data_IF_083251963410
#
_entry.id   IF_083251963410
#
_cell.length_a   1.000
_cell.length_b   1.000
_cell.length_c   1.000
_cell.angle_alpha   90.00
_cell.angle_beta   90.00
_cell.angle_gamma   90.00
#
_symmetry.space_group_name_H-M   'P 1'
#
loop_
_entity.id
_entity.type
_entity.pdbx_description
1 polymer ?
#
# COMPACT_ATOMS: atom_id res chain seq x y z
N UNK A 1 3.63 25.99 18.92
CA UNK A 1 3.44 24.65 18.79
C UNK A 1 3.04 24.71 20.39
N UNK A 2 1.16 24.24 20.42
CA UNK A 2 0.84 24.53 21.77
C UNK A 2 0.11 23.08 22.04
N UNK A 3 1.09 21.96 22.50
CA UNK A 3 0.92 20.94 23.12
C UNK A 3 -0.33 20.96 23.79
N UNK A 4 -1.62 21.19 23.79
CA UNK A 4 -2.47 21.70 25.00
C UNK A 4 -2.93 20.37 25.45
N UNK A 5 -2.32 20.25 26.70
CA UNK A 5 -2.56 18.88 27.43
C UNK A 5 -3.05 18.86 28.52
N UNK A 6 -4.55 18.68 28.60
CA UNK A 6 -5.44 19.00 29.67
C UNK A 6 -6.16 17.73 30.56
N UNK A 7 -4.99 17.11 31.54
CA UNK A 7 -5.04 16.36 32.34
C UNK A 7 -4.36 16.73 33.54
N UNK A 8 -4.89 16.51 35.20
CA UNK A 8 -4.90 16.53 36.07
C UNK A 8 -3.59 15.38 36.46
N UNK A 9 -3.57 14.36 36.03
CA UNK A 9 -2.08 13.53 35.65
C UNK A 9 -1.75 13.55 34.62
N UNK A 10 -0.75 13.88 34.16
CA UNK A 10 -0.25 13.38 32.80
C UNK A 10 1.27 12.61 33.18
N UNK A 11 1.10 11.29 32.43
CA UNK A 11 2.48 10.44 32.61
C UNK A 11 2.89 10.30 31.05
N UNK A 12 4.67 10.34 31.92
CA UNK A 12 5.75 10.38 30.58
C UNK A 12 4.95 9.37 29.17
N UNK A 13 4.22 8.33 29.55
CA UNK A 13 3.65 8.04 28.84
C UNK A 13 2.43 8.44 27.51
N UNK A 14 1.60 9.37 28.15
CA UNK A 14 0.70 9.98 27.56
C UNK A 14 1.53 11.01 26.71
N UNK A 15 2.64 11.59 26.92
CA UNK A 15 3.55 12.53 26.30
C UNK A 15 3.95 11.78 25.19
N UNK A 16 4.73 10.48 25.45
CA UNK A 16 5.13 10.40 24.20
C UNK A 16 3.82 10.10 23.16
N UNK A 17 2.98 9.42 23.56
CA UNK A 17 1.89 9.28 22.76
C UNK A 17 1.32 10.28 21.65
N UNK A 18 1.42 11.83 22.37
CA UNK A 18 0.85 12.90 21.87
C UNK A 18 1.96 13.22 21.40
N UNK A 19 2.91 13.50 21.72
CA UNK A 19 4.43 13.55 20.40
C UNK A 19 4.26 13.12 19.34
N UNK A 20 4.35 11.03 19.27
CA UNK A 20 3.90 10.70 18.27
C UNK A 20 2.93 10.81 17.53
N UNK A 21 1.74 11.06 17.88
CA UNK A 21 0.26 11.43 16.97
C UNK A 21 1.08 12.61 16.04
N UNK A 22 1.13 13.88 16.98
CA UNK A 22 2.15 15.04 16.32
C UNK A 22 2.60 14.74 14.84
N UNK A 23 3.99 14.06 15.73
CA UNK A 23 5.20 13.13 14.16
C UNK A 23 4.24 12.80 13.30
N UNK A 24 3.49 11.89 13.50
CA UNK A 24 2.57 11.10 12.67
C UNK A 24 2.04 12.42 11.84
N UNK A 25 1.31 13.35 12.08
CA UNK A 25 0.09 14.17 11.54
C UNK A 25 1.63 15.52 10.46
N UNK A 26 2.60 15.30 11.22
CA UNK A 26 3.72 15.99 10.41
C UNK A 26 3.61 15.32 8.71
N UNK A 27 4.22 14.30 9.41
CA UNK A 27 4.40 13.03 8.36
C UNK A 27 2.99 13.19 7.21
N UNK A 28 1.88 13.00 7.47
CA UNK A 28 0.95 12.94 6.63
C UNK A 28 0.98 14.51 5.85
N UNK A 29 0.68 15.45 6.77
CA UNK A 29 0.89 16.88 5.79
C UNK A 29 1.90 16.79 4.83
N UNK A 30 3.28 16.54 5.32
CA UNK A 30 4.66 16.21 4.37
C UNK A 30 4.55 15.41 3.26
N UNK A 31 3.90 14.73 3.48
CA UNK A 31 3.27 13.79 2.05
C UNK A 31 2.40 14.15 1.28
N UNK A 32 1.47 14.47 1.64
CA UNK A 32 0.25 15.26 1.02
C UNK A 32 0.89 16.80 0.17
N UNK A 33 1.89 17.17 0.86
CA UNK A 33 2.44 18.12 0.00
C UNK A 33 3.61 18.01 -1.56
N UNK A 34 4.33 17.01 -0.72
CA UNK A 34 5.01 16.27 -1.54
C UNK A 34 4.48 15.73 -3.03
N UNK A 35 3.14 14.69 -2.88
CA UNK A 35 2.10 14.06 -3.75
C UNK A 35 1.67 15.63 -4.72
N UNK A 36 1.28 16.76 -3.91
CA UNK A 36 0.66 17.25 -4.54
C UNK A 36 2.00 18.68 -6.05
N UNK A 37 2.81 18.59 -5.05
CA UNK A 37 4.58 19.41 -6.00
C UNK A 37 5.09 18.26 -6.77
N UNK A 38 4.82 16.81 -6.93
CA UNK A 38 5.63 16.24 -7.50
C UNK A 38 3.93 15.83 -8.83
N UNK A 39 3.22 15.99 -8.61
CA UNK A 39 1.69 16.28 -9.53
C UNK A 39 2.02 16.83 -10.62
N UNK A 40 1.70 18.20 -9.93
CA UNK A 40 2.12 19.74 -10.93
C UNK A 40 3.52 19.99 -11.68
N UNK A 41 4.93 19.01 -10.96
CA UNK A 41 6.29 18.43 -11.66
C UNK A 41 5.48 17.83 -13.22
N UNK A 42 4.88 16.71 -12.80
CA UNK A 42 4.65 15.47 -13.59
C UNK A 42 3.77 16.47 -15.08
N UNK A 43 2.53 17.41 -14.31
CA UNK A 43 1.79 18.10 -15.11
C UNK A 43 2.54 18.95 -16.35
N UNK A 44 3.48 19.51 -15.79
CA UNK A 44 4.08 20.96 -16.45
C UNK A 44 5.38 19.46 -17.87
N UNK A 45 6.03 18.29 -17.21
CA UNK A 45 7.23 17.67 -17.69
C UNK A 45 6.05 16.62 -18.82
N UNK A 46 4.60 16.57 -18.95
CA UNK A 46 4.27 15.87 -19.77
C UNK A 46 4.16 15.60 -21.19
N UNK A 47 4.54 15.00 -21.92
CA UNK A 47 3.63 14.99 -23.45
C UNK A 47 2.20 15.41 -23.49
N UNK A 48 2.14 16.48 -24.29
CA UNK A 48 0.43 17.58 -24.18
C UNK A 48 -0.13 16.64 -25.07
N UNK A 49 0.78 16.17 -26.20
CA UNK A 49 0.22 15.40 -27.56
C UNK A 49 -0.57 14.25 -26.98
N UNK A 50 -0.06 13.60 -26.08
CA UNK A 50 -0.95 12.14 -25.44
C UNK A 50 -1.38 12.15 -24.66
N UNK A 51 -0.90 13.26 -23.65
CA UNK A 51 -1.86 13.41 -21.90
C UNK A 51 -2.92 14.40 -22.29
N UNK A 52 -4.06 14.03 -22.62
CA UNK A 52 -4.69 15.32 -22.40
C UNK A 52 -5.31 15.30 -20.83
N UNK A 53 -5.46 16.53 -20.51
CA UNK A 53 -5.50 16.74 -18.74
C UNK A 53 -7.42 17.20 -19.00
N UNK A 54 -7.99 16.39 -18.00
CA UNK A 54 -9.20 16.27 -18.09
C UNK A 54 -9.90 16.60 -16.33
N UNK A 55 -8.66 17.28 -15.41
CA UNK A 55 -9.55 17.80 -14.17
C UNK A 55 -8.52 16.70 -12.89
N UNK A 56 -9.13 16.94 -11.90
CA UNK A 56 -8.62 16.05 -10.99
C UNK A 56 -9.44 15.15 -10.04
N UNK A 57 -8.88 14.42 -9.66
CA UNK A 57 -9.36 13.16 -8.66
C UNK A 57 -9.10 13.32 -7.13
N UNK A 58 -9.97 13.31 -6.23
CA UNK A 58 -9.78 12.92 -5.13
C UNK A 58 -9.05 11.24 -4.67
N UNK A 59 -8.15 10.94 -4.08
CA UNK A 59 -7.73 9.92 -3.71
C UNK A 59 -7.08 10.14 -2.03
N UNK A 60 -7.18 8.53 -1.58
CA UNK A 60 -6.19 8.45 -0.24
C UNK A 60 -5.12 7.06 -0.23
N UNK A 61 -4.25 7.23 0.66
CA UNK A 61 -3.47 6.07 0.99
C UNK A 61 -3.58 5.98 1.90
N UNK A 62 -3.27 5.07 2.77
CA UNK A 62 -3.45 4.65 4.46
C UNK A 62 -1.97 3.80 4.71
N UNK A 63 -0.97 4.40 4.98
CA UNK A 63 0.39 4.71 5.70
C UNK A 63 0.42 3.99 6.93
N UNK A 64 2.08 3.93 7.56
CA UNK A 64 2.04 3.45 8.76
C UNK A 64 1.66 4.87 9.90
N UNK A 65 1.82 6.00 9.37
CA UNK A 65 1.84 7.13 10.09
C UNK A 65 0.12 7.77 9.64
N UNK A 66 -0.85 7.13 9.22
CA UNK A 66 -1.88 7.27 9.36
C UNK A 66 -2.69 7.39 8.06
N UNK A 67 -3.58 7.95 7.86
CA UNK A 67 -4.17 8.08 5.88
C UNK A 67 -4.08 9.46 5.97
N UNK A 68 -3.62 9.41 4.09
CA UNK A 68 -3.18 10.33 3.67
C UNK A 68 -4.21 10.87 2.28
N UNK A 69 -4.82 11.72 2.78
CA UNK A 69 -5.78 12.29 1.89
C UNK A 69 -5.03 12.84 0.64
N UNK A 70 -5.18 13.26 -0.89
CA UNK A 70 -4.27 13.73 -1.68
C UNK A 70 -5.43 13.77 -3.08
N UNK A 71 -5.36 15.06 -3.47
CA UNK A 71 -5.83 15.06 -5.30
C UNK A 71 -4.88 14.84 -6.45
N UNK A 72 -5.14 13.96 -7.67
CA UNK A 72 -4.01 13.73 -8.40
C UNK A 72 -5.02 14.26 -9.92
N UNK A 73 -4.13 14.40 -10.84
CA UNK A 73 -4.49 14.40 -12.13
C UNK A 73 -4.95 13.84 -13.01
N UNK A 74 -6.05 13.45 -13.88
CA UNK A 74 -6.82 12.81 -14.43
C UNK A 74 -6.32 12.93 -15.82
N UNK A 75 -5.61 12.18 -16.97
CA UNK A 75 -5.41 12.40 -18.26
C UNK A 75 -6.24 11.49 -18.78
N UNK A 76 -6.77 11.74 -20.17
CA UNK A 76 -6.88 11.11 -21.55
C UNK A 76 -6.12 10.75 -21.97
N UNK A 77 -5.55 9.34 -22.06
CA UNK A 77 -4.63 8.98 -23.52
C UNK A 77 -5.40 8.24 -24.39
N UNK A 78 -4.51 8.13 -25.68
CA UNK A 78 -5.54 6.86 -26.58
C UNK A 78 -4.54 5.49 -26.24
N UNK A 79 -5.08 4.34 -26.48
CA UNK A 79 -4.76 3.44 -26.46
C UNK A 79 -4.21 2.77 -27.75
N UNK A 80 -2.83 1.87 -28.19
CA UNK A 80 -3.06 1.68 -29.30
C UNK A 80 -4.09 1.13 -30.49
N UNK A 81 -5.49 0.63 -30.06
CA UNK A 81 -6.71 0.19 -30.34
C UNK A 81 -7.50 1.47 -30.90
N UNK A 82 -7.27 2.89 -30.65
CA UNK A 82 -7.66 3.89 -30.53
C UNK A 82 -9.03 3.73 -29.48
N UNK A 83 -8.72 3.95 -28.34
CA UNK A 83 -9.85 3.82 -27.08
C UNK A 83 -9.25 4.58 -26.48
N UNK A 84 -10.09 5.42 -25.65
CA UNK A 84 -10.06 6.46 -25.03
C UNK A 84 -9.54 5.86 -23.65
N UNK A 85 -8.87 6.29 -22.99
CA UNK A 85 -8.13 5.43 -21.65
C UNK A 85 -7.80 6.66 -20.79
N UNK A 86 -8.03 6.64 -19.23
CA UNK A 86 -7.92 7.14 -18.46
C UNK A 86 -6.52 6.55 -17.42
N UNK A 87 -5.68 7.94 -17.23
CA UNK A 87 -4.77 7.07 -16.67
C UNK A 87 -4.33 8.47 -15.50
N UNK A 88 -3.46 8.12 -14.46
CA UNK A 88 -2.90 8.88 -13.26
C UNK A 88 -1.30 8.88 -13.53
N UNK A 89 -0.61 9.89 -13.87
CA UNK A 89 1.28 9.77 -14.19
C UNK A 89 1.22 9.85 -12.54
N UNK A 90 1.20 10.68 -11.84
CA UNK A 90 1.41 10.39 -10.51
C UNK A 90 1.50 8.71 -9.96
N UNK A 91 0.35 7.98 -10.26
CA UNK A 91 0.01 6.57 -9.68
C UNK A 91 1.65 6.29 -10.45
N UNK A 92 1.83 6.63 -11.82
CA UNK A 92 2.42 5.29 -12.34
C UNK A 92 3.96 5.90 -12.04
N UNK A 93 4.23 6.76 -12.18
CA UNK A 93 5.68 7.28 -11.30
C UNK A 93 6.03 6.54 -10.39
N UNK A 94 4.85 7.08 -9.43
CA UNK A 94 5.41 6.36 -8.12
C UNK A 94 4.89 5.04 -7.59
N UNK A 95 4.54 3.91 -8.82
CA UNK A 95 4.19 3.02 -8.54
C UNK A 95 3.42 2.65 -7.31
N UNK A 96 2.39 3.80 -7.29
CA UNK A 96 1.15 3.65 -6.19
C UNK A 96 0.53 2.15 -6.58
N UNK A 97 0.61 1.12 -7.02
CA UNK A 97 -0.25 -0.18 -7.26
C UNK A 97 -0.89 -0.74 -6.01
N UNK A 98 -1.11 0.24 -5.04
CA UNK A 98 -1.50 -0.21 -4.00
C UNK A 98 -2.44 -1.35 -3.74
N UNK A 99 -2.36 -2.59 -2.82
CA UNK A 99 -3.56 -3.45 -2.37
C UNK A 99 -3.98 -2.74 -1.45
N UNK A 100 -5.55 -2.11 -2.01
CA UNK A 100 -6.20 -1.94 -1.01
C UNK A 100 -6.28 -0.70 -0.13
N UNK A 101 -5.77 0.42 -1.41
CA UNK A 101 -5.05 1.70 -0.99
C UNK A 101 -4.33 1.73 0.28
N UNK A 102 -3.20 0.90 0.56
CA UNK A 102 -2.31 1.04 1.80
C UNK A 102 -1.03 1.02 0.97
N UNK A 103 -0.32 1.57 1.71
CA UNK A 103 1.41 1.77 1.17
C UNK A 103 1.88 0.35 1.74
N UNK A 104 3.15 0.24 0.75
CA UNK A 104 3.88 -0.97 0.28
C UNK A 104 3.91 -1.37 1.58
N UNK A 105 4.67 -0.93 2.75
CA UNK A 105 5.67 -0.76 3.71
C UNK A 105 4.39 -0.92 4.77
N UNK A 106 3.01 -0.57 4.52
CA UNK A 106 1.92 -1.08 5.30
C UNK A 106 1.20 -2.53 5.32
N UNK A 107 1.49 -2.53 3.85
CA UNK A 107 1.27 -4.54 3.27
C UNK A 107 2.30 -4.99 3.68
N UNK A 108 3.47 -5.02 3.60
CA UNK A 108 4.40 -5.44 4.23
C UNK A 108 4.56 -5.82 5.58
N UNK A 109 3.83 -4.82 6.17
CA UNK A 109 4.08 -5.03 8.25
C UNK A 109 2.84 -5.83 8.38
N UNK A 110 1.67 -5.96 7.38
CA UNK A 110 0.66 -6.76 7.82
C UNK A 110 0.71 -8.05 7.29
N UNK A 111 1.37 -8.66 5.93
CA UNK A 111 1.62 -9.84 5.92
C UNK A 111 2.60 -10.10 6.64
N UNK A 112 3.81 -9.60 7.18
CA UNK A 112 4.79 -9.95 7.89
C UNK A 112 3.86 -10.42 9.04
N UNK A 113 3.20 -9.55 9.60
CA UNK A 113 2.57 -10.25 11.21
C UNK A 113 1.40 -11.35 10.92
N UNK A 114 0.47 -11.28 9.56
CA UNK A 114 -0.21 -12.40 9.75
C UNK A 114 0.42 -13.62 9.49
N UNK A 115 1.81 -13.59 9.11
CA UNK A 115 2.20 -14.95 9.14
C UNK A 115 2.67 -15.72 10.58
N UNK A 116 2.93 -14.99 11.57
CA UNK A 116 3.40 -15.06 12.49
C UNK A 116 2.02 -14.95 14.30
N UNK A 117 1.01 -14.45 14.02
CA UNK A 117 -0.01 -14.47 14.54
C UNK A 117 -1.46 -14.19 13.95
N UNK A 118 -2.44 -14.31 14.43
CA UNK A 118 -4.04 -14.11 13.99
C UNK A 118 -4.13 -12.81 13.72
N UNK A 119 -4.97 -12.49 12.34
CA UNK A 119 -5.65 -11.27 12.09
C UNK A 119 -5.87 -10.22 13.16
N UNK A 120 -6.36 -10.81 14.36
CA UNK A 120 -6.83 -9.97 14.91
C UNK A 120 -5.35 -8.93 15.61
N UNK A 121 -4.25 -10.42 16.26
CA UNK A 121 -3.69 -9.96 17.13
C UNK A 121 -2.77 -8.71 16.12
N UNK A 122 -2.72 -9.12 15.18
CA UNK A 122 -1.91 -8.70 13.45
C UNK A 122 -2.23 -7.47 13.81
N UNK A 123 -3.41 -7.14 13.66
CA UNK A 123 -4.10 -5.58 13.67
C UNK A 123 -3.73 -5.13 14.90
N UNK A 124 -4.23 -5.49 15.92
CA UNK A 124 -3.68 -4.92 17.54
C UNK A 124 -2.10 -4.41 17.09
N UNK A 125 -1.57 -5.37 16.94
CA UNK A 125 0.09 -5.28 17.28
C UNK A 125 0.50 -3.65 16.04
N UNK A 126 0.07 -4.33 14.90
CA UNK A 126 0.42 -3.07 14.21
C UNK A 126 -0.33 -1.68 14.72
N UNK A 127 -1.26 -1.84 15.04
CA UNK A 127 -2.09 0.01 15.80
C UNK A 127 -1.50 0.14 16.95
N UNK A 128 -1.05 -0.54 17.66
CA UNK A 128 0.34 -0.30 18.49
C UNK A 128 1.33 0.60 18.04
N UNK A 129 1.94 0.24 17.22
CA UNK A 129 3.14 0.58 16.68
C UNK A 129 3.09 1.97 15.50
N UNK A 130 1.77 1.72 15.26
CA UNK A 130 1.48 3.19 13.87
C UNK A 130 -0.01 3.41 14.08
N UNK A 131 -0.27 4.91 13.40
CA UNK A 131 -1.28 5.23 13.16
C UNK A 131 -2.50 4.94 12.32
N UNK A 132 -1.78 3.88 11.64
CA UNK A 132 -2.42 3.21 10.47
C UNK A 132 -3.88 2.92 10.78
N UNK A 133 -4.62 2.37 11.44
CA UNK A 133 -6.02 2.27 11.68
C UNK A 133 -6.72 1.20 11.03
N UNK A 134 -5.95 -0.08 11.04
CA UNK A 134 -6.34 -0.95 10.22
C UNK A 134 -7.26 -1.97 11.27
N UNK A 135 -8.57 -2.52 10.57
CA UNK A 135 -9.07 -3.61 11.63
C UNK A 135 -8.87 -5.03 11.03
N UNK A 136 -8.98 -6.18 11.88
CA UNK A 136 -8.92 -7.07 11.27
C UNK A 136 -9.31 -7.95 10.17
N UNK A 137 -10.35 -7.18 9.66
CA UNK A 137 -11.05 -7.57 8.73
C UNK A 137 -10.37 -6.67 7.52
N UNK A 138 -9.43 -5.62 7.33
CA UNK A 138 -8.58 -4.92 6.61
C UNK A 138 -7.39 -5.41 6.52
N UNK A 139 -6.60 -5.85 7.57
CA UNK A 139 -5.78 -7.11 7.41
C UNK A 139 -6.03 -7.72 6.69
N UNK A 140 -7.43 -9.02 7.15
CA UNK A 140 -7.46 -10.19 6.18
C UNK A 140 -7.66 -9.96 4.01
N UNK A 141 -8.68 -9.15 4.52
CA UNK A 141 -8.63 -8.58 2.50
C UNK A 141 -7.60 -8.03 2.22
N UNK A 142 -6.36 -7.12 2.76
CA UNK A 142 -5.41 -7.31 1.83
C UNK A 142 -4.16 -8.40 1.19
N UNK A 143 -4.29 -9.29 2.78
CA UNK A 143 -3.57 -10.94 2.39
C UNK A 143 -4.05 -11.70 1.06
N UNK A 144 -5.51 -11.67 1.18
CA UNK A 144 -6.11 -12.12 0.09
C UNK A 144 -5.69 -11.16 -1.20
N UNK A 145 -5.80 -10.26 -1.08
CA UNK A 145 -5.71 -9.43 -2.56
C UNK A 145 -4.21 -9.62 -2.81
N UNK A 146 -3.20 -9.66 -1.87
CA UNK A 146 -1.95 -9.58 -2.34
C UNK A 146 -1.42 -11.40 -2.55
N UNK A 147 -2.02 -12.16 -1.77
CA UNK A 147 -2.46 -13.93 -2.91
C UNK A 147 -2.42 -13.92 -3.77
N UNK A 148 -3.28 -12.47 -3.88
CA UNK A 148 -4.41 -13.22 -5.56
C UNK A 148 -3.51 -12.62 -6.68
N UNK A 149 -2.34 -11.73 -6.12
CA UNK A 149 -1.73 -11.06 -7.35
C UNK A 149 -0.77 -11.95 -7.15
N UNK A 150 0.15 -12.23 -6.16
CA UNK A 150 1.14 -13.39 -6.26
C UNK A 150 0.49 -14.57 -7.47
N UNK A 151 -0.32 -14.93 -7.19
CA UNK A 151 -1.01 -16.18 -7.96
C UNK A 151 -0.68 -15.79 -9.57
N UNK A 152 -1.42 -14.38 -10.13
CA UNK A 152 -1.17 -14.04 -10.82
C UNK A 152 0.05 -14.15 -11.64
N UNK A 153 0.91 -13.04 -10.46
CA UNK A 153 2.61 -13.14 -11.27
C UNK A 153 3.16 -14.33 -11.44
N UNK A 154 3.13 -15.53 -10.24
CA UNK A 154 3.42 -16.88 -10.64
C UNK A 154 3.14 -17.31 -11.98
N UNK A 155 1.60 -17.21 -12.39
CA UNK A 155 1.37 -17.89 -13.76
C UNK A 155 1.57 -17.01 -14.99
N UNK A 156 2.22 -15.72 -14.51
CA UNK A 156 2.21 -14.95 -15.84
C UNK A 156 4.01 -15.59 -15.73
N UNK A 157 4.99 -16.02 -15.06
CA UNK A 157 6.28 -16.51 -14.84
C UNK A 157 6.07 -17.93 -15.65
N UNK A 158 5.25 -18.59 -15.13
CA UNK A 158 5.33 -20.12 -15.68
C UNK A 158 5.31 -19.90 -16.83
N UNK A 159 3.85 -19.55 -17.52
CA UNK A 159 3.86 -19.02 -19.10
C UNK A 159 5.45 -18.50 -19.81
N UNK A 160 5.77 -17.59 -19.15
CA UNK A 160 6.77 -16.76 -19.90
C UNK A 160 8.37 -18.19 -19.87
N UNK A 161 8.36 -18.82 -18.60
CA UNK A 161 9.18 -20.02 -18.67
C UNK A 161 8.82 -21.41 -20.25
N UNK A 162 7.69 -21.35 -19.96
CA UNK A 162 7.55 -22.40 -20.80
C UNK A 162 7.30 -21.66 -22.53
N UNK A 163 7.78 -20.45 -22.36
CA UNK A 163 7.97 -19.83 -23.91
C UNK A 163 9.69 -19.43 -24.47
N UNK A 164 10.37 -19.96 -22.83
CA UNK A 164 11.92 -19.85 -23.00
C UNK A 164 12.52 -18.04 -23.00
N UNK A 165 11.08 -17.88 -22.07
CA UNK A 165 11.42 -16.25 -22.28
C UNK A 165 12.09 -15.67 -21.10
N UNK A 166 12.67 -16.23 -20.36
CA UNK A 166 13.66 -15.94 -18.71
C UNK A 166 14.53 -16.27 -18.61
N UNK A 167 15.68 -15.53 -18.56
CA UNK A 167 17.13 -15.57 -18.05
C UNK A 167 16.95 -15.35 -16.57
N UNK A 168 17.12 -16.68 -16.07
CA UNK A 168 17.52 -16.19 -14.37
C UNK A 168 16.47 -15.83 -13.05
N UNK A 169 15.48 -16.98 -13.99
CA UNK A 169 14.00 -17.68 -12.77
C UNK A 169 14.46 -18.01 -11.48
N UNK A 170 15.89 -18.64 -10.79
CA UNK A 170 15.93 -19.44 -9.89
C UNK A 170 16.06 -18.79 -8.58
N UNK A 171 16.52 -17.31 -8.33
CA UNK A 171 16.21 -16.40 -7.33
C UNK A 171 14.88 -16.14 -6.78
N UNK A 172 13.81 -15.78 -8.18
CA UNK A 172 12.42 -15.16 -7.86
C UNK A 172 11.99 -16.60 -7.30
N UNK A 173 12.06 -17.70 -7.85
CA UNK A 173 11.66 -19.22 -7.62
C UNK A 173 11.46 -19.28 -6.18
N UNK A 174 12.58 -19.44 -5.66
CA UNK A 174 13.11 -19.22 -3.74
C UNK A 174 12.63 -18.19 -3.15
N UNK A 175 12.02 -17.02 -3.51
CA UNK A 175 11.02 -16.50 -2.86
C UNK A 175 10.00 -16.33 -2.75
N UNK A 176 9.47 -16.73 -3.38
CA UNK A 176 8.37 -17.12 -3.84
C UNK A 176 7.49 -18.18 -3.31
N UNK A 177 8.17 -19.23 -3.42
CA UNK A 177 8.13 -20.68 -2.80
C UNK A 177 8.46 -20.22 -0.88
N UNK A 178 8.99 -19.48 -0.44
CA UNK A 178 9.09 -19.04 0.74
C UNK A 178 7.95 -18.83 1.32
N UNK A 179 7.31 -17.70 0.68
CA UNK A 179 6.06 -16.75 0.72
C UNK A 179 4.65 -17.76 0.74
N UNK A 180 4.65 -18.70 -0.19
CA UNK A 180 3.30 -19.87 -0.66
C UNK A 180 4.11 -20.79 0.76
N UNK A 181 4.79 -21.43 1.29
CA UNK A 181 4.98 -22.18 1.94
C UNK A 181 4.58 -21.87 3.34
N UNK A 182 4.75 -20.29 3.69
CA UNK A 182 4.28 -19.48 4.54
C UNK A 182 2.79 -19.66 4.99
N UNK A 183 2.02 -19.28 3.58
CA UNK A 183 0.44 -19.37 3.79
C UNK A 183 -0.07 -20.54 3.48
N UNK A 184 0.71 -21.94 3.34
CA UNK A 184 -0.48 -23.11 2.68
C UNK A 184 -0.26 -23.41 4.37
N UNK A 185 1.19 -23.17 5.48
CA UNK A 185 0.81 -23.72 6.53
C UNK A 185 0.20 -22.60 7.51
N UNK A 186 -0.50 -21.66 7.07
CA UNK A 186 -1.30 -20.82 7.70
C UNK A 186 -2.88 -21.55 7.67
N UNK A 187 -3.08 -22.26 6.44
CA UNK A 187 -4.43 -22.41 5.83
C UNK A 187 -4.66 -23.64 6.94
N UNK A 188 -3.84 -24.57 6.87
CA UNK A 188 -3.85 -25.90 8.00
C UNK A 188 -4.58 -25.62 9.26
N UNK A 189 -3.51 -24.62 9.98
CA UNK A 189 -4.25 -24.22 10.71
C UNK A 189 -5.35 -23.73 11.12
N UNK A 190 -6.15 -22.45 10.14
CA UNK A 190 -7.13 -22.34 10.37
C UNK A 190 -8.05 -23.25 9.87
N UNK A 191 -8.02 -24.06 9.45
CA UNK A 191 -9.22 -24.61 8.56
C UNK A 191 -9.81 -25.26 10.10
N UNK A 192 -11.63 -25.40 10.10
CA UNK A 192 -12.05 -25.72 11.46
C UNK A 192 -12.04 -27.35 11.22
N UNK A 193 -11.46 -27.78 12.19
CA UNK A 193 -11.63 -29.22 12.41
C UNK A 193 -13.63 -29.81 12.35
N UNK A 194 -13.78 -30.13 11.28
CA UNK A 194 -14.66 -30.78 11.07
C UNK A 194 -15.14 -32.01 11.98
#
# INVERSE_FOLDING_TARGET
>A
MNIIVEKDCLTFKDIEKEIFKYVCQIAVDLTKEFLAEYDKKLMQERDTAKYRHKGYKDDHVRCVYGDVPYERVVYETCSEDGKKEFVFLLDEALRMDTVGKMSLNLVESIVSATSKMSFRDAAEEINRNTEAGITFQSAWNVVQKFGAKLEEEEAGLIRDYEKDAIEGAKKFRYFLRKLTESFCIYREKTAPRI
#
